data_IF_351299891719
#
_entry.id   IF_351299891719
#
_cell.length_a   1.000
_cell.length_b   1.000
_cell.length_c   1.000
_cell.angle_alpha   90.00
_cell.angle_beta   90.00
_cell.angle_gamma   90.00
#
_symmetry.space_group_name_H-M   'P 1'
#
loop_
_entity.id
_entity.type
_entity.pdbx_description
1 polymer ?
#
# COMPACT_ATOMS: atom_id res chain seq x y z
N UNK A 1 2.62 6.35 25.75
CA UNK A 1 1.44 5.60 25.46
C UNK A 1 1.75 3.84 25.01
N UNK A 2 0.79 3.41 25.72
CA UNK A 2 1.22 1.80 25.45
C UNK A 2 0.42 0.78 24.46
N UNK A 3 0.75 -0.18 23.96
CA UNK A 3 0.13 -1.03 23.26
C UNK A 3 -0.86 -0.72 23.25
N UNK A 4 -1.32 -1.48 24.58
CA UNK A 4 -2.69 -1.91 24.73
C UNK A 4 -3.60 -0.31 25.14
N UNK A 5 -3.03 0.99 25.32
CA UNK A 5 -3.77 2.03 24.95
C UNK A 5 -4.31 2.38 23.22
N UNK A 6 -3.82 1.97 22.61
CA UNK A 6 -3.62 2.20 20.58
C UNK A 6 -5.09 1.08 20.43
N UNK A 7 -4.52 -0.41 21.22
CA UNK A 7 -5.56 -1.14 20.54
C UNK A 7 -7.02 -0.48 21.12
N UNK A 8 -6.94 -0.37 22.33
CA UNK A 8 -8.56 0.23 22.88
C UNK A 8 -9.05 1.61 21.63
N UNK A 9 -8.17 2.34 21.26
CA UNK A 9 -8.97 3.72 20.59
C UNK A 9 -9.15 2.87 19.31
N UNK A 10 -8.55 1.78 18.49
CA UNK A 10 -9.10 1.33 17.16
C UNK A 10 -10.13 0.38 17.65
N UNK A 11 -10.54 0.01 18.80
CA UNK A 11 -11.89 -0.77 19.10
C UNK A 11 -13.20 -0.22 19.31
N UNK A 12 -12.80 1.26 19.68
CA UNK A 12 -13.91 2.41 19.83
C UNK A 12 -14.14 3.02 18.62
N UNK A 13 -13.17 3.78 18.22
CA UNK A 13 -13.32 4.04 16.53
C UNK A 13 -13.57 3.60 15.06
N UNK A 14 -13.32 2.17 15.70
CA UNK A 14 -13.30 0.93 14.69
C UNK A 14 -15.07 0.64 14.67
N UNK A 15 -15.73 0.68 16.00
CA UNK A 15 -17.10 0.66 15.92
C UNK A 15 -17.89 1.60 15.37
N UNK A 16 -17.96 3.13 15.60
CA UNK A 16 -17.93 4.43 15.27
C UNK A 16 -18.03 4.58 13.47
N UNK A 17 -17.16 3.95 13.57
CA UNK A 17 -16.65 4.00 11.82
C UNK A 17 -17.23 2.58 11.01
N UNK A 18 -17.73 2.17 11.69
CA UNK A 18 -18.67 1.11 10.67
C UNK A 18 -17.72 -0.41 10.40
N UNK A 19 -16.42 0.11 10.91
CA UNK A 19 -15.62 -1.36 11.06
C UNK A 19 -14.36 -1.75 12.72
N UNK A 20 -15.13 -2.89 12.79
CA UNK A 20 -15.32 -3.05 14.40
C UNK A 20 -13.90 -3.98 14.54
N UNK A 21 -13.50 -4.12 13.65
CA UNK A 21 -12.70 -5.21 13.45
C UNK A 21 -11.46 -4.47 13.28
N UNK A 22 -11.48 -2.98 13.29
CA UNK A 22 -10.23 -2.09 13.26
C UNK A 22 -9.07 -2.40 14.44
N UNK A 23 -7.87 -2.74 13.51
CA UNK A 23 -6.53 -3.42 14.19
C UNK A 23 -5.34 -2.04 13.96
N UNK A 24 -4.74 -1.85 14.86
CA UNK A 24 -3.08 -0.80 14.59
C UNK A 24 -2.74 -1.22 13.66
N UNK A 25 -2.27 -2.15 13.10
CA UNK A 25 -1.38 -2.28 12.03
C UNK A 25 -2.63 -2.05 10.59
N UNK A 26 -3.81 -2.01 11.19
CA UNK A 26 -5.02 -1.88 9.41
C UNK A 26 -4.38 -0.32 9.42
N UNK A 27 -4.39 0.58 10.05
CA UNK A 27 -3.69 2.20 10.24
C UNK A 27 -2.97 2.65 9.54
N UNK A 28 -1.60 1.38 9.93
CA UNK A 28 0.17 1.86 9.23
C UNK A 28 -0.57 1.05 7.95
N UNK A 29 -1.10 -0.07 7.65
CA UNK A 29 -1.17 -0.73 6.27
C UNK A 29 -1.77 0.91 5.42
N UNK A 30 -2.95 1.01 5.97
CA UNK A 30 -3.98 2.46 4.91
C UNK A 30 -2.62 3.99 4.60
N UNK A 31 -2.20 4.30 5.34
CA UNK A 31 -0.73 5.59 5.63
C UNK A 31 -0.19 4.72 3.98
N UNK A 32 0.56 3.31 4.43
CA UNK A 32 1.72 3.19 3.59
C UNK A 32 1.23 2.65 2.00
N UNK A 33 0.02 2.07 2.02
CA UNK A 33 -0.90 2.22 0.25
C UNK A 33 -1.11 3.32 -0.20
N UNK A 34 -1.22 4.19 0.47
CA UNK A 34 -1.64 5.79 0.58
C UNK A 34 -0.47 6.54 -0.26
N UNK A 35 0.40 6.79 0.46
CA UNK A 35 2.14 6.84 0.33
C UNK A 35 2.03 6.40 -1.22
N UNK A 36 2.56 5.24 -1.46
CA UNK A 36 3.17 4.29 -2.42
C UNK A 36 1.78 4.60 -3.36
N UNK A 37 0.80 4.82 -3.20
CA UNK A 37 -0.27 4.95 -4.56
C UNK A 37 0.03 6.20 -5.06
N UNK A 38 0.40 7.56 -4.09
CA UNK A 38 1.06 8.86 -4.88
C UNK A 38 2.27 9.03 -5.48
N UNK A 39 3.29 8.19 -4.78
CA UNK A 39 4.62 8.59 -5.01
C UNK A 39 5.82 7.42 -5.77
N UNK A 40 4.58 6.18 -5.93
CA UNK A 40 5.04 5.07 -6.63
C UNK A 40 6.34 4.53 -5.89
N UNK A 41 7.01 4.98 -4.98
CA UNK A 41 7.95 4.87 -4.61
C UNK A 41 8.24 3.93 -3.21
N UNK A 42 8.97 2.73 -3.54
CA UNK A 42 8.97 1.99 -2.07
C UNK A 42 10.33 2.09 -0.77
N UNK A 43 10.86 2.71 -1.26
CA UNK A 43 11.80 3.71 -0.52
C UNK A 43 11.54 4.80 0.50
N UNK A 44 10.61 5.00 -0.41
CA UNK A 44 9.93 6.54 0.70
C UNK A 44 9.13 6.13 1.71
N UNK A 45 7.96 4.51 0.96
CA UNK A 45 7.28 4.13 2.49
C UNK A 45 8.07 3.39 3.08
N UNK A 46 9.05 2.93 2.87
CA UNK A 46 10.29 2.14 3.87
C UNK A 46 11.02 3.16 5.13
N UNK A 47 11.38 4.38 5.00
CA UNK A 47 11.28 5.34 5.47
C UNK A 47 10.39 5.43 6.29
N UNK A 48 9.25 6.30 5.50
CA UNK A 48 7.75 6.28 6.45
C UNK A 48 8.08 5.35 7.70
N UNK A 49 7.87 4.02 7.23
CA UNK A 49 7.66 3.15 8.21
C UNK A 49 8.61 3.22 9.15
N UNK A 50 9.95 3.37 8.95
CA UNK A 50 11.08 2.72 9.78
C UNK A 50 11.69 1.47 9.40
N UNK A 51 11.22 0.62 8.01
CA UNK A 51 11.82 -0.33 8.01
C UNK A 51 13.39 -0.42 7.91
N UNK A 52 13.75 -1.60 8.11
CA UNK A 52 15.27 -2.06 8.43
C UNK A 52 15.79 -2.53 6.91
N UNK A 53 14.49 -3.12 6.20
CA UNK A 53 14.78 -4.18 5.21
C UNK A 53 13.70 -3.81 4.43
N UNK A 54 13.78 -3.56 2.82
CA UNK A 54 12.55 -3.16 2.14
C UNK A 54 12.21 -4.29 1.61
N UNK A 55 12.33 -5.73 1.94
CA UNK A 55 11.29 -6.83 1.70
C UNK A 55 10.27 -6.82 2.74
N UNK A 56 10.45 -6.32 3.71
CA UNK A 56 9.08 -6.29 4.77
C UNK A 56 8.08 -4.81 4.33
N UNK A 57 8.68 -4.08 3.38
CA UNK A 57 7.95 -3.40 2.71
C UNK A 57 7.24 -3.79 1.16
N UNK A 58 7.67 -4.64 0.59
CA UNK A 58 7.41 -5.24 -0.83
C UNK A 58 5.47 -5.36 -0.64
N UNK A 59 5.01 -5.77 0.52
CA UNK A 59 3.85 -6.46 0.53
C UNK A 59 3.07 -5.45 0.11
N UNK A 60 3.29 -3.77 0.01
CA UNK A 60 2.47 -2.63 -0.56
C UNK A 60 2.92 -2.81 -2.06
N UNK A 61 3.76 -3.10 -2.59
CA UNK A 61 4.22 -2.88 -4.07
C UNK A 61 3.31 -3.93 -5.32
N UNK A 62 2.33 -4.40 -4.74
CA UNK A 62 1.16 -4.90 -5.44
C UNK A 62 0.41 -4.58 -6.44
N UNK A 63 1.20 -5.15 -7.78
CA UNK A 63 0.72 -4.84 -9.07
C UNK A 63 -0.89 -4.93 -8.79
N UNK A 64 -1.74 -3.84 -9.08
CA UNK A 64 -3.27 -3.26 -9.59
C UNK A 64 -3.11 -4.00 -10.88
N UNK A 65 -4.06 -4.67 -11.03
CA UNK A 65 -4.82 -5.31 -12.22
C UNK A 65 -4.64 -4.26 -13.73
N UNK A 66 -4.63 -2.46 -13.42
CA UNK A 66 -4.90 -1.86 -13.93
C UNK A 66 -3.41 -1.56 -14.62
N UNK A 67 -2.55 -1.56 -13.51
CA UNK A 67 -1.25 -0.95 -14.27
C UNK A 67 -0.45 -2.10 -14.65
N UNK A 68 -0.81 -3.72 -15.00
CA UNK A 68 -0.51 -4.70 -15.45
C UNK A 68 -1.33 -4.56 -17.12
N UNK A 69 -2.66 -4.23 -16.91
CA UNK A 69 -3.27 -3.98 -18.35
C UNK A 69 -2.39 -2.63 -19.22
N UNK A 70 -1.98 -1.39 -18.36
CA UNK A 70 -1.31 -0.59 -18.65
C UNK A 70 0.08 -0.99 -19.51
N UNK A 71 1.02 -1.55 -18.66
CA UNK A 71 2.21 -2.52 -19.02
C UNK A 71 1.81 -2.85 -20.31
N UNK A 72 1.02 -4.22 -20.42
CA UNK A 72 1.12 -5.40 -21.54
C UNK A 72 0.58 -4.14 -22.33
N UNK A 73 -0.77 -3.41 -22.31
CA UNK A 73 -0.62 -2.32 -23.54
C UNK A 73 0.43 -1.58 -24.24
N UNK A 74 1.29 -1.23 -23.63
CA UNK A 74 2.70 -0.65 -23.93
C UNK A 74 3.53 -1.27 -24.49
N UNK A 75 3.71 -2.58 -24.10
CA UNK A 75 4.53 -3.27 -25.27
C UNK A 75 3.51 -3.86 -26.52
N UNK A 76 2.71 -4.06 -26.26
CA UNK A 76 1.98 -4.23 -27.62
C UNK A 76 1.76 -3.38 -28.51
N UNK A 77 1.56 -1.86 -28.33
CA UNK A 77 2.04 -1.39 -28.99
C UNK A 77 2.61 -0.79 -30.09
N UNK A 78 4.14 -1.11 -29.06
CA UNK A 78 5.52 -0.56 -29.14
C UNK A 78 6.09 -2.07 -30.24
N UNK A 79 5.00 -3.55 -30.51
CA UNK A 79 5.74 -4.56 -31.02
C UNK A 79 4.54 -4.06 -32.51
N UNK A 80 3.63 -3.34 -32.29
CA UNK A 80 2.71 -3.38 -33.65
C UNK A 80 3.49 -2.46 -34.69
N UNK A 81 4.28 -1.03 -34.06
CA UNK A 81 4.66 -0.32 -34.66
C UNK A 81 6.35 -0.41 -35.36
N UNK A 82 6.69 -1.66 -34.55
CA UNK A 82 8.18 -2.22 -34.98
C UNK A 82 7.59 -3.47 -36.74
N UNK A 83 6.49 -3.37 -36.59
CA UNK A 83 6.18 -5.02 -37.46
C UNK A 83 5.58 -4.74 -38.80
N UNK A 84 4.71 -2.89 -38.59
CA UNK A 84 4.09 -2.27 -39.53
C UNK A 84 5.15 -1.20 -40.42
#
# INVERSE_FOLDING_TARGET
MTGKNIWRLCNVYGRLIGYPMLKPHDLRHGVAMEVYSEHHDLEQVRALLGHTRIETTQVYAQIQPHQLKAAVNFYESKALEVLS
#
